data_IF_956509724257
#
_entry.id   IF_956509724257
#
_cell.length_a   1.000
_cell.length_b   1.000
_cell.length_c   1.000
_cell.angle_alpha   90.00
_cell.angle_beta   90.00
_cell.angle_gamma   90.00
#
_symmetry.space_group_name_H-M   'P 1'
#
loop_
_entity.id
_entity.type
_entity.pdbx_description
1 polymer ?
2 non-polymer ?
3 water ?
#
# COMPACT_ATOMS: atom_id res chain seq x y z
N UNK A 11 -16.20 5.42 8.76
CA UNK A 11 -15.45 4.48 7.92
C UNK A 11 -13.98 4.45 8.31
N UNK A 12 -13.57 3.33 8.90
CA UNK A 12 -12.17 3.15 9.33
C UNK A 12 -11.42 2.22 8.38
N UNK A 13 -11.97 1.97 7.19
CA UNK A 13 -11.34 1.08 6.22
C UNK A 13 -10.17 1.75 5.49
N UNK A 14 -9.25 0.93 5.01
CA UNK A 14 -8.11 1.46 4.27
C UNK A 14 -8.65 2.18 3.04
N UNK A 15 -8.14 3.38 2.80
CA UNK A 15 -8.55 4.23 1.68
C UNK A 15 -10.02 4.65 1.78
N UNK A 16 -10.67 4.43 2.91
CA UNK A 16 -12.09 4.76 3.03
C UNK A 16 -12.97 3.95 2.10
N UNK A 17 -12.47 2.81 1.65
CA UNK A 17 -13.19 1.97 0.70
C UNK A 17 -14.49 1.53 1.32
N UNK A 18 -15.60 1.74 0.61
CA UNK A 18 -16.90 1.52 1.20
C UNK A 18 -17.32 0.05 1.23
N UNK A 19 -17.05 -0.67 0.15
CA UNK A 19 -17.54 -2.04 0.01
C UNK A 19 -16.40 -3.05 -0.05
N UNK A 20 -16.34 -3.90 0.98
CA UNK A 20 -15.27 -4.86 1.15
C UNK A 20 -15.61 -5.74 2.34
N UNK A 21 -14.82 -6.81 2.50
CA UNK A 21 -14.97 -7.69 3.64
C UNK A 21 -14.41 -7.05 4.91
N UNK A 22 -15.25 -6.92 5.95
CA UNK A 22 -14.83 -6.44 7.26
C UNK A 22 -15.31 -7.39 8.35
N UNK A 23 -14.83 -8.65 8.31
CA UNK A 23 -15.25 -9.69 9.25
C UNK A 23 -14.64 -9.56 10.65
N UNK A 24 -13.62 -8.74 10.80
CA UNK A 24 -12.91 -8.65 12.06
C UNK A 24 -11.49 -9.10 11.85
N UNK A 25 -10.76 -9.24 12.95
CA UNK A 25 -9.33 -9.49 12.91
C UNK A 25 -8.98 -10.75 13.65
N UNK A 26 -8.02 -11.48 13.10
CA UNK A 26 -7.39 -12.56 13.84
C UNK A 26 -6.47 -11.95 14.92
N UNK A 27 -6.01 -12.78 15.84
CA UNK A 27 -4.89 -12.39 16.66
C UNK A 27 -3.73 -12.02 15.75
N UNK A 28 -2.79 -11.26 16.27
CA UNK A 28 -1.62 -10.88 15.50
C UNK A 28 -0.72 -12.07 15.33
N UNK A 29 -0.43 -12.37 14.07
CA UNK A 29 0.37 -13.54 13.71
C UNK A 29 1.79 -13.08 13.33
N UNK A 30 2.53 -13.92 12.61
CA UNK A 30 3.93 -13.67 12.34
C UNK A 30 4.21 -13.43 10.86
N UNK A 31 3.17 -13.16 10.09
CA UNK A 31 3.34 -12.66 8.72
C UNK A 31 3.71 -11.20 8.82
N UNK A 32 4.49 -10.68 7.88
CA UNK A 32 4.85 -9.27 7.93
C UNK A 32 4.63 -8.52 6.63
N UNK A 33 4.41 -9.17 5.51
CA UNK A 33 4.20 -8.42 4.27
C UNK A 33 3.39 -9.21 3.28
N UNK A 34 2.54 -8.48 2.57
CA UNK A 34 1.79 -9.00 1.44
C UNK A 34 1.50 -7.82 0.54
N UNK A 35 1.95 -7.88 -0.71
CA UNK A 35 1.79 -6.77 -1.64
C UNK A 35 1.38 -7.27 -3.01
N UNK A 36 0.57 -6.46 -3.69
CA UNK A 36 0.15 -6.66 -5.07
C UNK A 36 0.74 -5.56 -5.90
N UNK A 37 1.55 -5.94 -6.90
CA UNK A 37 2.30 -4.96 -7.68
C UNK A 37 2.00 -5.12 -9.17
N UNK A 38 0.97 -4.41 -9.65
CA UNK A 38 0.60 -4.45 -11.07
C UNK A 38 1.38 -3.43 -11.89
N UNK A 39 1.65 -3.75 -13.15
CA UNK A 39 2.23 -2.76 -14.06
C UNK A 39 1.20 -1.69 -14.39
N UNK A 40 1.65 -0.47 -14.67
CA UNK A 40 0.77 0.64 -15.04
C UNK A 40 -0.04 0.34 -16.30
N UNK A 41 -1.29 0.82 -16.31
CA UNK A 41 -2.20 0.62 -17.46
C UNK A 41 -2.02 1.81 -18.37
N UNK A 42 -0.94 1.76 -19.14
CA UNK A 42 -0.53 2.86 -19.98
C UNK A 42 -0.06 2.35 -21.32
N UNK A 43 -0.11 3.25 -22.30
CA UNK A 43 0.43 2.98 -23.61
C UNK A 43 -0.20 1.78 -24.27
N UNK A 44 0.65 0.88 -24.72
CA UNK A 44 0.21 -0.24 -25.51
C UNK A 44 -0.61 -1.25 -24.70
N UNK A 45 -0.55 -1.17 -23.37
CA UNK A 45 -1.36 -2.06 -22.53
C UNK A 45 -2.84 -1.87 -22.85
N UNK A 46 -3.25 -0.64 -23.16
CA UNK A 46 -4.65 -0.35 -23.42
C UNK A 46 -5.19 -1.09 -24.66
N UNK A 47 -4.29 -1.41 -25.57
CA UNK A 47 -4.70 -2.05 -26.81
C UNK A 47 -4.80 -3.57 -26.63
N UNK A 48 -4.36 -4.06 -25.47
CA UNK A 48 -4.44 -5.48 -25.13
C UNK A 48 -5.43 -5.73 -23.99
N UNK A 49 -5.51 -6.99 -23.55
CA UNK A 49 -6.52 -7.39 -22.57
C UNK A 49 -5.91 -7.98 -21.31
N UNK A 50 -4.69 -7.58 -20.99
CA UNK A 50 -4.01 -8.13 -19.82
C UNK A 50 -3.37 -7.07 -18.93
N UNK A 51 -3.34 -7.36 -17.64
CA UNK A 51 -2.51 -6.60 -16.69
C UNK A 51 -1.53 -7.57 -16.05
N UNK A 52 -0.23 -7.29 -16.19
CA UNK A 52 0.80 -8.10 -15.56
C UNK A 52 0.98 -7.64 -14.12
N UNK A 53 1.36 -8.57 -13.25
CA UNK A 53 1.59 -8.24 -11.83
C UNK A 53 2.51 -9.24 -11.18
N UNK A 54 3.00 -8.90 -10.00
CA UNK A 54 3.67 -9.83 -9.10
C UNK A 54 3.04 -9.69 -7.72
N UNK A 55 3.19 -10.75 -6.94
CA UNK A 55 2.76 -10.73 -5.54
C UNK A 55 3.99 -10.93 -4.67
N UNK A 56 4.13 -10.09 -3.64
CA UNK A 56 5.22 -10.24 -2.68
C UNK A 56 4.66 -10.69 -1.35
N UNK A 57 5.39 -11.54 -0.66
CA UNK A 57 4.98 -12.04 0.63
C UNK A 57 6.16 -12.28 1.53
N UNK A 58 5.97 -12.05 2.81
CA UNK A 58 7.02 -12.38 3.76
C UNK A 58 6.39 -12.75 5.10
N UNK A 59 6.97 -13.78 5.71
CA UNK A 59 6.64 -14.14 7.09
C UNK A 59 7.92 -14.38 7.87
N UNK A 60 7.79 -14.39 9.19
CA UNK A 60 8.95 -14.27 10.06
C UNK A 60 9.21 -15.53 10.87
N UNK A 61 8.19 -16.38 10.97
CA UNK A 61 8.36 -17.71 11.56
C UNK A 61 7.75 -18.68 10.58
N UNK A 62 8.22 -19.92 10.60
CA UNK A 62 7.73 -20.91 9.67
C UNK A 62 6.21 -21.05 9.78
N UNK A 63 5.56 -21.16 8.63
CA UNK A 63 4.12 -21.30 8.55
C UNK A 63 3.81 -22.44 7.62
N UNK A 64 2.61 -22.97 7.72
CA UNK A 64 2.21 -24.11 6.90
C UNK A 64 0.71 -24.20 6.85
N UNK A 65 0.27 -25.13 6.02
CA UNK A 65 -1.13 -25.53 5.83
C UNK A 65 -1.95 -24.61 4.95
N UNK A 66 -3.10 -25.11 4.53
CA UNK A 66 -4.07 -24.38 3.76
C UNK A 66 -4.89 -23.39 4.59
N UNK A 67 -4.55 -23.21 5.87
CA UNK A 67 -5.27 -22.24 6.68
C UNK A 67 -5.27 -20.82 6.13
N UNK A 68 -4.13 -20.48 5.54
CA UNK A 68 -3.80 -19.11 5.15
C UNK A 68 -4.17 -18.90 3.70
N UNK A 69 -5.10 -17.97 3.48
CA UNK A 69 -5.63 -17.71 2.15
C UNK A 69 -5.47 -16.25 1.76
N UNK A 70 -4.84 -16.02 0.62
CA UNK A 70 -4.69 -14.69 0.08
C UNK A 70 -5.95 -14.34 -0.68
N UNK A 71 -6.50 -13.18 -0.41
CA UNK A 71 -7.63 -12.68 -1.15
C UNK A 71 -7.25 -11.40 -1.87
N UNK A 72 -7.73 -11.29 -3.11
CA UNK A 72 -7.45 -10.15 -3.97
C UNK A 72 -8.80 -9.60 -4.41
N UNK A 73 -9.08 -8.36 -4.03
CA UNK A 73 -10.30 -7.66 -4.40
C UNK A 73 -9.97 -6.61 -5.45
N UNK A 74 -10.67 -6.66 -6.58
CA UNK A 74 -10.46 -5.70 -7.66
C UNK A 74 -11.67 -4.81 -7.81
N UNK A 75 -11.43 -3.57 -8.17
CA UNK A 75 -12.50 -2.63 -8.47
C UNK A 75 -13.59 -3.31 -9.27
N UNK A 76 -14.83 -3.13 -8.84
CA UNK A 76 -15.96 -3.71 -9.56
C UNK A 76 -15.97 -3.37 -11.04
N UNK A 77 -15.50 -2.17 -11.38
CA UNK A 77 -15.54 -1.72 -12.77
C UNK A 77 -14.60 -2.53 -13.65
N UNK A 78 -13.52 -3.06 -13.07
CA UNK A 78 -12.65 -4.01 -13.77
C UNK A 78 -13.16 -5.43 -13.60
N UNK A 79 -13.58 -5.78 -12.40
CA UNK A 79 -13.94 -7.16 -12.08
C UNK A 79 -15.02 -7.70 -13.01
N UNK A 80 -15.95 -6.85 -13.42
CA UNK A 80 -17.03 -7.29 -14.28
C UNK A 80 -16.54 -7.90 -15.59
N UNK A 81 -15.31 -7.57 -16.00
CA UNK A 81 -14.74 -8.06 -17.26
C UNK A 81 -13.57 -9.01 -17.09
N UNK A 82 -13.24 -9.39 -15.87
CA UNK A 82 -12.14 -10.34 -15.66
C UNK A 82 -12.58 -11.75 -16.06
N UNK A 83 -11.77 -12.42 -16.88
CA UNK A 83 -12.03 -13.82 -17.20
C UNK A 83 -11.19 -14.77 -16.38
N UNK A 84 -9.94 -14.45 -16.16
CA UNK A 84 -9.01 -15.36 -15.51
C UNK A 84 -7.89 -14.57 -14.83
N UNK A 85 -7.40 -15.06 -13.70
CA UNK A 85 -6.22 -14.49 -13.05
C UNK A 85 -5.32 -15.66 -12.67
N UNK A 86 -4.06 -15.61 -13.07
CA UNK A 86 -3.08 -16.64 -12.73
C UNK A 86 -1.76 -16.01 -12.32
N UNK A 87 -0.93 -16.78 -11.62
CA UNK A 87 0.38 -16.32 -11.17
C UNK A 87 1.23 -17.54 -10.91
N UNK A 88 2.55 -17.41 -11.03
CA UNK A 88 3.45 -18.51 -10.71
C UNK A 88 3.75 -18.46 -9.21
N UNK A 89 3.97 -19.62 -8.58
CA UNK A 89 4.44 -19.64 -7.20
C UNK A 89 5.90 -19.20 -7.14
N UNK A 90 6.36 -18.90 -5.95
CA UNK A 90 7.77 -18.63 -5.75
C UNK A 90 8.60 -19.77 -6.30
N UNK A 91 9.66 -19.42 -7.03
CA UNK A 91 10.50 -20.40 -7.70
C UNK A 91 11.13 -21.41 -6.74
N UNK A 92 11.27 -22.66 -7.17
CA UNK A 92 11.86 -23.65 -6.27
C UNK A 92 11.91 -25.09 -6.73
N UNK A 93 10.82 -25.82 -6.49
CA UNK A 93 10.79 -27.25 -6.74
C UNK A 93 9.82 -27.58 -7.86
N UNK A 94 9.79 -26.71 -8.85
CA UNK A 94 8.99 -26.93 -10.05
C UNK A 94 7.49 -26.99 -9.81
N UNK A 95 7.03 -26.30 -8.77
CA UNK A 95 5.58 -26.15 -8.54
C UNK A 95 4.95 -25.50 -9.77
N UNK A 96 3.68 -25.81 -10.03
CA UNK A 96 3.01 -25.35 -11.25
C UNK A 96 2.32 -23.98 -11.06
N UNK A 97 1.99 -23.37 -12.19
CA UNK A 97 1.28 -22.08 -12.22
C UNK A 97 -0.05 -22.20 -11.48
N UNK A 98 -0.37 -21.17 -10.70
CA UNK A 98 -1.59 -21.16 -9.90
C UNK A 98 -2.67 -20.29 -10.53
N UNK A 99 -3.92 -20.66 -10.24
CA UNK A 99 -5.08 -19.88 -10.62
C UNK A 99 -5.67 -19.22 -9.40
N UNK A 100 -5.98 -17.94 -9.50
CA UNK A 100 -6.74 -17.23 -8.47
C UNK A 100 -8.21 -17.59 -8.73
N UNK A 101 -8.90 -18.18 -7.77
CA UNK A 101 -10.28 -18.64 -7.94
C UNK A 101 -11.25 -17.56 -7.54
N UNK A 102 -12.23 -17.28 -8.38
CA UNK A 102 -13.19 -16.25 -8.09
C UNK A 102 -14.21 -16.72 -7.05
N UNK A 103 -14.50 -15.88 -6.09
CA UNK A 103 -15.52 -16.17 -5.09
C UNK A 103 -16.88 -15.69 -5.61
N UNK A 104 -17.91 -16.52 -5.44
CA UNK A 104 -19.26 -16.18 -5.86
C UNK A 104 -20.11 -15.99 -4.64
N UNK A 105 -21.22 -15.29 -4.80
CA UNK A 105 -22.13 -15.08 -3.67
C UNK A 105 -23.21 -16.18 -3.62
N UNK A 106 -24.17 -16.02 -2.72
CA UNK A 106 -25.22 -17.00 -2.49
C UNK A 106 -26.40 -16.81 -3.42
N UNK A 107 -26.24 -15.93 -4.40
CA UNK A 107 -27.33 -15.56 -5.31
C UNK A 107 -26.94 -15.77 -6.77
N UNK A 108 -25.96 -16.66 -6.99
CA UNK A 108 -25.60 -17.03 -8.35
C UNK A 108 -24.89 -15.93 -9.13
N UNK A 109 -24.20 -15.04 -8.43
CA UNK A 109 -23.48 -13.93 -9.04
C UNK A 109 -22.00 -13.99 -8.64
N UNK A 110 -21.09 -13.62 -9.55
CA UNK A 110 -19.68 -13.49 -9.13
C UNK A 110 -19.48 -12.30 -8.20
N UNK A 111 -18.49 -12.37 -7.30
CA UNK A 111 -18.06 -11.21 -6.53
C UNK A 111 -16.78 -10.70 -7.17
N UNK A 112 -16.25 -9.61 -6.61
CA UNK A 112 -15.01 -9.04 -7.06
C UNK A 112 -13.83 -9.44 -6.20
N UNK A 113 -13.92 -10.60 -5.55
CA UNK A 113 -12.84 -11.13 -4.75
C UNK A 113 -12.39 -12.49 -5.30
N UNK A 114 -11.08 -12.67 -5.39
CA UNK A 114 -10.43 -13.89 -5.80
C UNK A 114 -9.55 -14.41 -4.66
N UNK A 115 -9.24 -15.71 -4.70
CA UNK A 115 -8.50 -16.37 -3.62
C UNK A 115 -7.44 -17.33 -4.14
N UNK A 116 -6.31 -17.40 -3.44
CA UNK A 116 -5.27 -18.41 -3.67
C UNK A 116 -4.62 -18.71 -2.34
N UNK A 117 -4.16 -19.92 -2.11
CA UNK A 117 -3.53 -20.22 -0.85
C UNK A 117 -2.20 -19.49 -0.73
N UNK A 118 -1.88 -19.08 0.47
CA UNK A 118 -0.59 -18.45 0.73
C UNK A 118 0.58 -19.44 0.61
N UNK A 119 0.40 -20.66 1.13
CA UNK A 119 1.51 -21.58 1.32
C UNK A 119 1.71 -22.44 0.09
N UNK A 120 2.94 -22.43 -0.40
CA UNK A 120 3.27 -23.05 -1.66
C UNK A 120 2.94 -24.55 -1.70
N UNK A 121 3.23 -25.26 -0.61
CA UNK A 121 2.99 -26.71 -0.55
C UNK A 121 1.52 -27.06 -0.51
N UNK A 122 0.67 -26.07 -0.31
CA UNK A 122 -0.77 -26.26 -0.35
C UNK A 122 -1.36 -25.60 -1.60
N UNK A 123 -0.75 -25.84 -2.75
CA UNK A 123 -1.17 -25.25 -4.02
C UNK A 123 -1.22 -23.73 -3.97
N UNK A 124 -0.31 -23.17 -3.20
CA UNK A 124 -0.25 -21.73 -2.98
C UNK A 124 1.01 -21.11 -3.53
N UNK A 125 1.39 -19.95 -2.98
CA UNK A 125 2.45 -19.13 -3.57
C UNK A 125 3.82 -19.18 -2.92
N UNK A 126 3.86 -19.18 -1.59
CA UNK A 126 5.08 -18.85 -0.85
C UNK A 126 5.58 -20.01 0.02
N UNK A 127 6.89 -20.18 0.03
CA UNK A 127 7.50 -21.29 0.76
C UNK A 127 7.28 -21.10 2.26
N UNK A 128 6.58 -22.03 2.89
CA UNK A 128 6.24 -21.90 4.29
C UNK A 128 7.44 -21.88 5.22
N UNK A 129 8.48 -22.63 4.87
CA UNK A 129 9.62 -22.77 5.75
C UNK A 129 10.63 -21.64 5.60
N UNK A 130 10.44 -20.77 4.62
CA UNK A 130 11.41 -19.72 4.37
C UNK A 130 10.93 -18.45 5.04
N UNK A 131 11.78 -17.88 5.88
CA UNK A 131 11.40 -16.74 6.74
C UNK A 131 12.38 -15.59 6.62
N UNK A 132 13.04 -15.47 5.48
CA UNK A 132 14.08 -14.48 5.32
C UNK A 132 13.64 -13.42 4.30
N UNK A 133 14.30 -13.37 3.16
CA UNK A 133 14.06 -12.30 2.19
C UNK A 133 12.67 -12.36 1.61
N UNK A 134 12.08 -11.22 1.30
CA UNK A 134 10.79 -11.17 0.66
C UNK A 134 10.69 -12.16 -0.50
N UNK A 135 9.57 -12.89 -0.54
CA UNK A 135 9.28 -13.84 -1.61
C UNK A 135 8.48 -13.18 -2.73
N UNK A 136 8.73 -13.63 -3.96
CA UNK A 136 8.00 -13.16 -5.14
C UNK A 136 7.28 -14.30 -5.83
N UNK A 137 6.01 -14.06 -6.11
CA UNK A 137 5.20 -14.90 -6.98
C UNK A 137 5.16 -14.16 -8.31
N UNK A 138 5.95 -14.60 -9.30
CA UNK A 138 6.11 -13.85 -10.54
C UNK A 138 5.08 -14.16 -11.63
N UNK A 139 5.05 -13.36 -12.68
CA UNK A 139 4.34 -13.69 -13.92
C UNK A 139 2.84 -13.74 -13.70
N UNK A 140 2.34 -12.87 -12.85
CA UNK A 140 0.91 -12.73 -12.68
C UNK A 140 0.29 -12.08 -13.89
N UNK A 141 -0.88 -12.55 -14.27
CA UNK A 141 -1.62 -11.99 -15.39
C UNK A 141 -3.10 -11.97 -15.05
N UNK A 142 -3.70 -10.79 -15.10
CA UNK A 142 -5.15 -10.66 -15.13
C UNK A 142 -5.58 -10.58 -16.57
N UNK A 143 -6.42 -11.50 -17.00
CA UNK A 143 -6.89 -11.56 -18.38
C UNK A 143 -8.35 -11.12 -18.44
N UNK A 144 -8.66 -10.20 -19.33
CA UNK A 144 -9.99 -9.60 -19.46
C UNK A 144 -10.75 -10.11 -20.68
N UNK A 145 -12.07 -10.01 -20.66
CA UNK A 145 -12.84 -10.49 -21.80
C UNK A 145 -12.94 -9.46 -22.94
N UNK A 146 -12.41 -8.26 -22.72
CA UNK A 146 -12.28 -7.23 -23.75
C UNK A 146 -10.96 -6.54 -23.54
N UNK A 147 -10.50 -5.82 -24.56
CA UNK A 147 -9.31 -5.01 -24.38
C UNK A 147 -9.57 -3.83 -23.41
N UNK A 148 -8.49 -3.37 -22.80
CA UNK A 148 -8.63 -2.38 -21.74
C UNK A 148 -9.10 -1.04 -22.26
N UNK A 149 -8.75 -0.67 -23.49
CA UNK A 149 -9.26 0.57 -24.08
C UNK A 149 -10.79 0.55 -24.16
N UNK A 150 -11.37 -0.58 -24.54
CA UNK A 150 -12.82 -0.72 -24.60
C UNK A 150 -13.42 -0.68 -23.21
N UNK A 151 -12.76 -1.31 -22.25
CA UNK A 151 -13.23 -1.25 -20.87
C UNK A 151 -13.17 0.18 -20.33
N UNK A 152 -12.06 0.87 -20.56
CA UNK A 152 -11.94 2.24 -20.07
C UNK A 152 -13.00 3.15 -20.70
N UNK A 153 -13.32 2.91 -21.96
CA UNK A 153 -14.36 3.69 -22.62
C UNK A 153 -15.73 3.39 -22.01
N UNK A 154 -16.00 2.11 -21.72
CA UNK A 154 -17.26 1.73 -21.09
C UNK A 154 -17.41 2.30 -19.67
N UNK A 155 -16.29 2.43 -18.96
CA UNK A 155 -16.31 3.01 -17.61
C UNK A 155 -16.51 4.52 -17.74
N UNK A 156 -15.81 5.13 -18.67
CA UNK A 156 -15.89 6.55 -18.92
C UNK A 156 -14.68 7.27 -18.41
N UNK A 157 -14.03 8.06 -19.25
CA UNK A 157 -12.83 8.79 -18.86
C UNK A 157 -13.08 9.70 -17.67
N UNK A 158 -14.25 10.30 -17.62
CA UNK A 158 -14.61 11.18 -16.52
C UNK A 158 -14.64 10.39 -15.22
N UNK A 159 -15.18 9.19 -15.26
CA UNK A 159 -15.33 8.37 -14.06
C UNK A 159 -13.99 7.80 -13.60
N UNK A 160 -13.08 7.55 -14.53
CA UNK A 160 -11.76 7.07 -14.18
C UNK A 160 -10.95 8.19 -13.52
N UNK A 161 -11.29 9.43 -13.85
CA UNK A 161 -10.65 10.57 -13.23
C UNK A 161 -11.13 10.74 -11.79
N UNK A 162 -12.43 10.56 -11.58
CA UNK A 162 -13.01 10.89 -10.29
C UNK A 162 -12.95 9.74 -9.26
N UNK A 163 -12.77 8.53 -9.74
CA UNK A 163 -12.82 7.37 -8.86
C UNK A 163 -11.75 6.37 -9.31
N UNK A 164 -10.59 6.41 -8.66
CA UNK A 164 -9.47 5.58 -9.10
C UNK A 164 -9.85 4.09 -9.02
N UNK A 165 -9.20 3.29 -9.86
CA UNK A 165 -9.43 1.85 -9.92
C UNK A 165 -8.67 1.15 -8.82
N UNK A 166 -9.39 0.67 -7.85
CA UNK A 166 -8.77 0.11 -6.67
C UNK A 166 -8.43 -1.36 -6.76
N UNK A 167 -7.51 -1.75 -5.88
CA UNK A 167 -7.30 -3.15 -5.55
C UNK A 167 -7.04 -3.25 -4.06
N UNK A 168 -7.36 -4.41 -3.47
CA UNK A 168 -7.01 -4.72 -2.09
C UNK A 168 -6.52 -6.14 -2.02
N UNK A 169 -5.33 -6.38 -1.46
CA UNK A 169 -4.84 -7.71 -1.19
C UNK A 169 -4.74 -7.92 0.31
N UNK A 170 -5.14 -9.08 0.79
CA UNK A 170 -5.15 -9.33 2.22
C UNK A 170 -5.09 -10.81 2.50
N UNK A 171 -4.82 -11.15 3.76
CA UNK A 171 -4.68 -12.53 4.19
C UNK A 171 -5.77 -12.88 5.18
N UNK A 172 -6.44 -14.00 4.97
CA UNK A 172 -7.44 -14.48 5.93
C UNK A 172 -7.02 -15.83 6.48
N UNK A 173 -7.63 -16.19 7.60
CA UNK A 173 -7.33 -17.40 8.31
C UNK A 173 -8.61 -18.22 8.48
N UNK A 174 -8.65 -19.40 7.89
CA UNK A 174 -9.86 -20.22 7.93
C UNK A 174 -10.23 -20.65 9.37
N UNK A 175 -9.24 -20.91 10.21
CA UNK A 175 -9.48 -21.35 11.59
C UNK A 175 -10.04 -20.22 12.44
N UNK A 176 -9.91 -18.99 11.95
CA UNK A 176 -10.44 -17.80 12.61
C UNK A 176 -11.66 -17.25 11.85
N UNK A 177 -12.43 -18.17 11.27
CA UNK A 177 -13.67 -17.83 10.55
C UNK A 177 -13.45 -16.79 9.45
N UNK A 178 -12.33 -16.94 8.74
CA UNK A 178 -11.97 -16.08 7.61
C UNK A 178 -11.77 -14.62 7.98
N UNK A 179 -11.46 -14.37 9.24
CA UNK A 179 -11.07 -13.05 9.68
C UNK A 179 -9.71 -12.70 9.07
N UNK A 180 -9.45 -11.41 9.03
CA UNK A 180 -8.26 -10.87 8.40
C UNK A 180 -7.10 -10.80 9.36
N UNK A 181 -5.92 -11.15 8.89
CA UNK A 181 -4.72 -11.04 9.70
C UNK A 181 -4.31 -9.58 9.75
N UNK A 182 -4.33 -8.98 10.96
CA UNK A 182 -4.18 -7.52 10.99
C UNK A 182 -2.80 -7.01 10.59
N UNK A 183 -2.81 -5.96 9.78
CA UNK A 183 -1.59 -5.41 9.22
C UNK A 183 -1.20 -6.02 7.88
N UNK A 184 -1.78 -7.17 7.55
CA UNK A 184 -1.39 -7.90 6.34
C UNK A 184 -2.49 -7.66 5.30
N UNK A 185 -2.63 -6.39 4.99
CA UNK A 185 -3.54 -5.93 3.97
C UNK A 185 -3.00 -4.67 3.32
N UNK A 186 -3.22 -4.53 2.03
CA UNK A 186 -2.77 -3.39 1.29
C UNK A 186 -3.82 -3.01 0.28
N UNK A 187 -4.19 -1.73 0.26
CA UNK A 187 -5.19 -1.19 -0.67
C UNK A 187 -4.55 -0.08 -1.48
N UNK A 188 -4.56 -0.22 -2.82
CA UNK A 188 -3.93 0.73 -3.71
C UNK A 188 -4.77 0.95 -4.95
N UNK A 189 -4.21 1.61 -5.94
CA UNK A 189 -4.90 1.87 -7.18
C UNK A 189 -4.05 1.64 -8.39
N UNK A 190 -4.67 1.24 -9.49
CA UNK A 190 -3.97 1.06 -10.74
C UNK A 190 -3.57 2.39 -11.36
N UNK A 191 -2.32 2.49 -11.75
CA UNK A 191 -1.82 3.69 -12.44
C UNK A 191 -2.20 3.68 -13.89
N UNK A 192 -2.44 4.86 -14.41
CA UNK A 192 -2.82 5.02 -15.80
C UNK A 192 -2.05 6.21 -16.34
N UNK A 193 -2.35 6.63 -17.57
CA UNK A 193 -1.57 7.67 -18.23
C UNK A 193 -1.84 9.07 -17.65
N UNK A 194 -2.81 9.16 -16.76
CA UNK A 194 -3.08 10.43 -16.09
C UNK A 194 -2.15 10.62 -14.89
N UNK A 195 -1.35 9.60 -14.61
CA UNK A 195 -0.43 9.65 -13.48
C UNK A 195 0.96 9.95 -13.98
N UNK A 196 1.45 11.12 -13.58
CA UNK A 196 2.70 11.65 -14.11
C UNK A 196 3.71 12.01 -13.03
N UNK A 197 3.30 12.03 -11.77
CA UNK A 197 4.19 12.56 -10.74
C UNK A 197 5.44 11.70 -10.59
N UNK A 198 5.28 10.38 -10.62
CA UNK A 198 6.43 9.48 -10.44
C UNK A 198 7.57 9.83 -11.40
N UNK A 199 7.24 10.36 -12.56
CA UNK A 199 8.25 10.70 -13.57
C UNK A 199 8.89 12.05 -13.32
N UNK A 200 8.37 12.80 -12.35
CA UNK A 200 9.01 14.03 -11.93
C UNK A 200 10.26 13.73 -11.10
N UNK A 201 10.47 12.45 -10.78
CA UNK A 201 11.58 12.05 -9.93
C UNK A 201 12.67 11.34 -10.70
N UNK A 202 13.90 11.81 -10.50
CA UNK A 202 15.07 11.15 -11.08
C UNK A 202 15.51 10.03 -10.15
N UNK A 203 15.88 8.88 -10.70
CA UNK A 203 16.23 7.71 -9.90
C UNK A 203 17.69 7.74 -9.46
N UNK A 204 17.89 7.53 -8.16
CA UNK A 204 19.22 7.48 -7.58
C UNK A 204 19.99 6.23 -7.99
N UNK A 205 21.31 6.35 -8.11
CA UNK A 205 22.20 5.20 -8.27
C UNK A 205 22.63 4.59 -6.91
N UNK A 206 22.20 5.20 -5.82
CA UNK A 206 22.53 4.69 -4.50
C UNK A 206 21.60 3.59 -4.04
N UNK A 207 22.17 2.43 -3.69
CA UNK A 207 21.41 1.34 -3.09
C UNK A 207 20.21 0.97 -3.93
N UNK A 208 20.43 0.87 -5.24
CA UNK A 208 19.33 0.68 -6.21
C UNK A 208 18.69 -0.70 -6.17
N UNK A 209 19.35 -1.67 -5.54
CA UNK A 209 18.90 -3.05 -5.49
C UNK A 209 18.49 -3.47 -4.08
N UNK A 210 18.19 -2.51 -3.20
CA UNK A 210 17.90 -2.84 -1.81
C UNK A 210 16.41 -2.92 -1.48
N UNK A 211 15.59 -2.25 -2.28
CA UNK A 211 14.14 -2.28 -2.08
C UNK A 211 13.44 -2.90 -3.26
N UNK A 212 12.38 -3.65 -2.97
CA UNK A 212 11.57 -4.31 -3.96
C UNK A 212 10.31 -3.55 -4.31
N UNK A 213 9.73 -2.85 -3.34
CA UNK A 213 8.43 -2.22 -3.53
C UNK A 213 8.18 -1.19 -2.44
N UNK A 214 7.41 -0.17 -2.80
CA UNK A 214 6.89 0.81 -1.87
C UNK A 214 5.40 0.92 -2.06
N UNK A 215 4.69 1.14 -0.96
CA UNK A 215 3.26 1.30 -0.99
C UNK A 215 2.87 2.36 0.02
N UNK A 216 1.71 2.95 -0.21
CA UNK A 216 1.10 3.86 0.75
C UNK A 216 -0.34 3.44 1.02
N UNK A 217 -0.62 3.07 2.26
CA UNK A 217 -1.98 2.77 2.75
C UNK A 217 -2.45 4.01 3.48
N UNK A 218 -3.74 4.28 3.45
CA UNK A 218 -4.32 5.43 4.10
C UNK A 218 -5.46 4.97 4.99
N UNK A 219 -5.72 5.73 6.02
CA UNK A 219 -6.80 5.46 6.93
C UNK A 219 -7.24 6.75 7.59
N UNK A 220 -8.53 6.95 7.73
CA UNK A 220 -9.02 7.97 8.64
C UNK A 220 -9.05 7.42 10.06
N UNK A 221 -8.30 8.04 10.97
CA UNK A 221 -8.29 7.63 12.37
C UNK A 221 -9.13 8.62 13.18
N UNK A 222 -9.83 8.07 14.16
CA UNK A 222 -10.69 8.86 15.04
C UNK A 222 -9.91 9.91 15.81
N UNK A 223 -10.62 10.95 16.21
CA UNK A 223 -10.08 11.99 17.05
C UNK A 223 -9.58 11.45 18.39
N UNK A 224 -8.51 12.06 18.88
CA UNK A 224 -8.04 11.90 20.23
C UNK A 224 -7.67 10.48 20.61
N UNK A 225 -6.97 9.84 19.70
CA UNK A 225 -6.27 8.61 20.05
C UNK A 225 -4.80 8.89 20.12
N UNK A 226 -4.04 8.00 20.72
CA UNK A 226 -2.65 8.29 20.98
C UNK A 226 -1.76 7.09 20.85
N UNK A 227 -0.48 7.35 20.77
CA UNK A 227 0.48 6.29 20.92
C UNK A 227 0.52 5.84 22.39
N UNK A 228 1.01 4.63 22.63
CA UNK A 228 1.06 4.08 24.00
C UNK A 228 1.72 5.06 24.96
N UNK A 229 2.82 5.68 24.53
CA UNK A 229 3.55 6.61 25.40
C UNK A 229 2.99 8.04 25.47
N UNK A 230 1.92 8.32 24.74
CA UNK A 230 1.35 9.66 24.72
C UNK A 230 2.01 10.67 23.79
N UNK A 231 3.12 10.28 23.18
CA UNK A 231 3.89 11.23 22.35
C UNK A 231 3.16 11.64 21.06
N UNK A 232 2.45 10.69 20.46
CA UNK A 232 1.76 10.94 19.20
C UNK A 232 0.26 10.92 19.37
N UNK A 233 -0.46 11.63 18.49
CA UNK A 233 -1.91 11.75 18.61
C UNK A 233 -2.56 12.20 17.33
N UNK A 234 -3.88 12.03 17.21
CA UNK A 234 -4.59 12.40 15.98
C UNK A 234 -5.29 13.76 15.91
N UNK A 235 -5.43 14.37 17.07
CA UNK A 235 -6.06 15.69 17.18
C UNK A 235 -7.57 15.66 17.31
N UNK A 236 -8.17 16.83 17.53
CA UNK A 236 -9.58 16.91 17.87
C UNK A 236 -10.54 16.52 16.75
N UNK A 237 -10.06 16.53 15.50
CA UNK A 237 -10.90 16.25 14.35
C UNK A 237 -10.46 15.01 13.63
N UNK A 238 -9.63 14.21 14.29
CA UNK A 238 -9.10 13.03 13.64
C UNK A 238 -8.03 13.38 12.63
N UNK A 239 -7.56 12.35 11.95
CA UNK A 239 -6.42 12.49 11.08
C UNK A 239 -6.47 11.50 9.95
N UNK A 240 -5.88 11.85 8.83
CA UNK A 240 -5.60 10.86 7.81
C UNK A 240 -4.18 10.35 8.04
N UNK A 241 -4.07 9.04 8.19
CA UNK A 241 -2.79 8.37 8.43
C UNK A 241 -2.28 7.79 7.15
N UNK A 242 -1.03 8.09 6.83
CA UNK A 242 -0.33 7.52 5.68
C UNK A 242 0.68 6.55 6.22
N UNK A 243 0.57 5.30 5.84
CA UNK A 243 1.55 4.29 6.17
C UNK A 243 2.35 3.98 4.91
N UNK A 244 3.57 4.48 4.88
CA UNK A 244 4.48 4.26 3.77
C UNK A 244 5.27 3.01 4.10
N UNK A 245 5.00 1.93 3.37
CA UNK A 245 5.62 0.65 3.66
C UNK A 245 6.62 0.26 2.57
N UNK A 246 7.81 -0.13 3.01
CA UNK A 246 8.91 -0.50 2.13
C UNK A 246 9.19 -1.97 2.27
N UNK A 247 9.11 -2.68 1.16
CA UNK A 247 9.39 -4.10 1.06
C UNK A 247 10.84 -4.23 0.59
N UNK A 248 11.66 -4.90 1.36
CA UNK A 248 13.06 -5.05 1.00
C UNK A 248 13.31 -6.16 -0.01
N UNK A 249 14.42 -6.03 -0.71
CA UNK A 249 14.94 -7.10 -1.54
C UNK A 249 15.62 -8.15 -0.65
N UNK A 250 16.58 -7.68 0.15
CA UNK A 250 17.38 -8.55 1.03
C UNK A 250 17.24 -8.02 2.47
N UNK A 251 18.35 -7.65 3.13
CA UNK A 251 18.34 -7.30 4.55
C UNK A 251 19.05 -5.95 4.78
N UNK A 252 18.67 -4.94 4.02
CA UNK A 252 19.29 -3.61 4.06
C UNK A 252 19.51 -3.08 5.48
N UNK A 253 20.71 -2.56 5.69
CA UNK A 253 21.01 -1.72 6.83
C UNK A 253 21.37 -0.32 6.35
N UNK A 254 20.59 0.67 6.78
CA UNK A 254 20.91 2.07 6.46
C UNK A 254 22.22 2.49 7.05
N UNK A 255 22.42 2.16 8.31
CA UNK A 255 23.62 2.56 9.04
C UNK A 255 24.89 2.05 8.39
N UNK A 256 24.89 0.80 7.97
CA UNK A 256 26.09 0.21 7.39
C UNK A 256 26.26 0.51 5.90
N UNK A 257 25.17 0.62 5.16
CA UNK A 257 25.23 0.51 3.71
C UNK A 257 24.69 1.69 2.90
N UNK A 258 23.90 2.58 3.48
CA UNK A 258 23.33 3.64 2.68
C UNK A 258 24.40 4.57 2.14
N UNK A 259 24.24 4.96 0.87
CA UNK A 259 25.11 5.92 0.20
C UNK A 259 24.27 7.10 -0.26
N UNK A 260 24.90 8.24 -0.50
CA UNK A 260 24.16 9.44 -0.83
C UNK A 260 23.40 9.98 0.37
N UNK A 261 23.97 9.76 1.55
CA UNK A 261 23.40 10.17 2.81
C UNK A 261 23.64 11.64 3.11
N UNK A 262 22.81 12.24 3.97
CA UNK A 262 21.64 11.61 4.57
C UNK A 262 20.47 11.54 3.60
N UNK A 263 19.73 10.46 3.73
CA UNK A 263 18.51 10.33 2.96
C UNK A 263 17.40 11.18 3.55
N UNK A 264 16.40 11.43 2.71
CA UNK A 264 15.19 12.16 3.10
C UNK A 264 13.98 11.27 3.00
N UNK A 265 13.09 11.40 3.97
CA UNK A 265 11.75 10.86 3.92
C UNK A 265 10.86 11.92 3.29
N UNK A 266 10.13 11.55 2.25
CA UNK A 266 9.31 12.46 1.45
C UNK A 266 7.86 12.07 1.47
N UNK A 267 6.98 13.06 1.44
CA UNK A 267 5.55 12.84 1.48
C UNK A 267 4.90 13.94 0.68
N UNK A 268 3.78 13.59 0.05
CA UNK A 268 3.02 14.52 -0.76
C UNK A 268 1.55 14.27 -0.50
N UNK A 269 0.84 15.37 -0.29
CA UNK A 269 -0.57 15.37 0.05
C UNK A 269 -1.34 15.96 -1.13
N UNK A 270 -2.56 15.47 -1.34
CA UNK A 270 -3.43 16.05 -2.33
C UNK A 270 -3.59 17.55 -2.09
N UNK A 271 -3.40 18.34 -3.15
CA UNK A 271 -3.42 19.79 -3.01
C UNK A 271 -4.71 20.31 -2.35
N UNK A 272 -5.83 19.64 -2.60
CA UNK A 272 -7.09 20.09 -2.02
C UNK A 272 -7.12 19.98 -0.49
N UNK A 273 -6.36 19.04 0.07
CA UNK A 273 -6.37 18.83 1.50
C UNK A 273 -5.42 19.71 2.28
N UNK A 274 -4.45 20.31 1.60
CA UNK A 274 -3.43 21.07 2.28
C UNK A 274 -3.97 22.12 3.27
N UNK A 275 -4.95 22.95 2.86
CA UNK A 275 -5.47 23.94 3.81
C UNK A 275 -6.28 23.33 4.97
N UNK A 276 -6.62 22.06 4.85
CA UNK A 276 -7.37 21.36 5.89
C UNK A 276 -6.51 20.46 6.77
N UNK A 277 -5.20 20.55 6.58
CA UNK A 277 -4.27 19.82 7.43
C UNK A 277 -3.53 20.82 8.28
N UNK A 278 -3.47 20.59 9.59
CA UNK A 278 -2.71 21.44 10.50
C UNK A 278 -1.40 20.71 10.83
N UNK A 279 -1.30 20.15 12.03
CA UNK A 279 -0.11 19.43 12.40
C UNK A 279 0.09 18.19 11.55
N UNK A 280 1.36 17.88 11.34
CA UNK A 280 1.77 16.67 10.63
C UNK A 280 2.83 16.02 11.49
N UNK A 281 2.54 14.84 12.00
CA UNK A 281 3.48 14.10 12.85
C UNK A 281 4.11 12.95 12.09
N UNK A 282 5.38 12.72 12.35
CA UNK A 282 6.07 11.53 11.85
C UNK A 282 6.16 10.56 13.00
N UNK A 283 5.73 9.32 12.77
CA UNK A 283 5.87 8.27 13.79
C UNK A 283 6.80 7.19 13.30
N UNK A 284 7.55 6.64 14.24
CA UNK A 284 8.34 5.46 14.03
C UNK A 284 7.50 4.25 14.37
N UNK A 285 7.52 3.25 13.49
CA UNK A 285 6.74 2.03 13.61
C UNK A 285 7.68 0.85 13.41
N UNK A 286 7.34 -0.29 14.00
CA UNK A 286 8.19 -1.47 13.94
C UNK A 286 7.43 -2.67 13.43
N UNK A 287 8.03 -3.36 12.46
CA UNK A 287 7.53 -4.66 12.00
C UNK A 287 8.07 -5.75 12.92
N UNK A 288 7.26 -6.20 13.88
CA UNK A 288 7.70 -7.15 14.88
C UNK A 288 8.01 -8.51 14.26
N UNK A 289 9.04 -9.18 14.78
CA UNK A 289 9.35 -10.54 14.35
C UNK A 289 8.18 -11.46 14.69
N UNK A 290 7.74 -11.39 15.94
CA UNK A 290 6.59 -12.16 16.41
C UNK A 290 5.42 -11.22 16.66
N UNK A 291 4.22 -11.64 16.26
CA UNK A 291 3.01 -10.87 16.52
C UNK A 291 3.13 -9.49 15.90
N UNK A 292 3.29 -9.48 14.58
CA UNK A 292 3.28 -8.27 13.79
C UNK A 292 2.09 -7.38 14.14
N UNK A 293 2.39 -6.14 14.53
CA UNK A 293 1.38 -5.21 15.00
C UNK A 293 1.85 -3.80 14.67
N UNK A 294 1.08 -3.13 13.84
CA UNK A 294 1.38 -1.77 13.46
C UNK A 294 0.18 -0.87 13.80
N UNK A 295 -0.53 -1.20 14.87
CA UNK A 295 -1.61 -0.34 15.35
C UNK A 295 -1.06 1.06 15.66
N UNK A 296 -1.93 2.05 15.65
CA UNK A 296 -1.54 3.42 15.97
C UNK A 296 -0.87 3.50 17.33
N UNK A 297 -1.39 2.72 18.27
CA UNK A 297 -0.84 2.63 19.60
C UNK A 297 0.62 2.17 19.60
N UNK A 298 1.05 1.47 18.56
CA UNK A 298 2.39 0.86 18.55
C UNK A 298 3.48 1.85 18.14
N UNK A 299 3.11 3.03 17.68
CA UNK A 299 4.09 3.97 17.15
C UNK A 299 4.63 4.87 18.23
N UNK A 300 5.61 5.68 17.84
CA UNK A 300 6.18 6.71 18.70
C UNK A 300 6.40 7.95 17.84
N UNK A 301 6.03 9.13 18.32
CA UNK A 301 6.26 10.35 17.56
C UNK A 301 7.73 10.71 17.57
N UNK A 302 8.29 10.93 16.39
CA UNK A 302 9.70 11.26 16.27
C UNK A 302 9.95 12.64 15.68
N UNK A 303 8.96 13.26 15.06
CA UNK A 303 9.14 14.61 14.53
C UNK A 303 7.85 15.32 14.23
N UNK A 304 7.91 16.65 14.31
CA UNK A 304 6.93 17.53 13.71
C UNK A 304 7.39 17.81 12.30
N UNK A 305 6.49 17.68 11.33
CA UNK A 305 6.79 17.87 9.91
C UNK A 305 6.11 19.09 9.34
N UNK A 306 6.64 19.59 8.22
CA UNK A 306 6.03 20.69 7.47
C UNK A 306 5.66 20.24 6.08
N UNK A 307 4.77 20.99 5.44
CA UNK A 307 4.54 20.85 4.00
C UNK A 307 4.53 22.23 3.41
N UNK A 308 4.71 22.26 2.10
CA UNK A 308 4.75 23.50 1.33
C UNK A 308 3.32 23.99 1.16
N UNK A 309 3.06 25.19 1.65
CA UNK A 309 1.71 25.76 1.68
C UNK A 309 1.55 27.03 0.86
N UNK A 310 2.62 27.50 0.21
CA UNK A 310 2.49 28.70 -0.60
C UNK A 310 1.77 28.40 -1.90
N UNK A 311 0.62 29.04 -2.11
CA UNK A 311 -0.18 28.79 -3.31
C UNK A 311 0.66 29.00 -4.55
N UNK A 312 0.60 28.04 -5.47
CA UNK A 312 1.30 28.16 -6.73
C UNK A 312 2.70 27.59 -6.73
N UNK A 313 3.23 27.27 -5.55
CA UNK A 313 4.58 26.75 -5.46
C UNK A 313 4.68 25.40 -6.19
N UNK A 314 5.79 25.16 -6.86
CA UNK A 314 5.96 23.89 -7.59
C UNK A 314 5.85 22.67 -6.67
N UNK A 315 6.22 22.83 -5.41
CA UNK A 315 6.18 21.73 -4.45
C UNK A 315 5.00 21.78 -3.51
N UNK A 316 3.94 22.50 -3.88
CA UNK A 316 2.74 22.60 -3.05
C UNK A 316 2.28 21.22 -2.56
N UNK A 317 2.06 21.11 -1.26
CA UNK A 317 1.61 19.87 -0.65
C UNK A 317 2.69 18.82 -0.39
N UNK A 318 3.94 19.14 -0.68
CA UNK A 318 5.06 18.21 -0.46
C UNK A 318 5.88 18.64 0.73
N UNK A 319 6.49 17.67 1.39
CA UNK A 319 7.47 17.96 2.40
C UNK A 319 8.48 16.84 2.47
N UNK A 320 9.54 17.09 3.22
CA UNK A 320 10.56 16.11 3.46
C UNK A 320 11.27 16.42 4.75
N UNK A 321 11.95 15.40 5.28
CA UNK A 321 12.73 15.53 6.49
C UNK A 321 13.93 14.62 6.39
N UNK A 322 15.03 15.07 6.97
CA UNK A 322 16.22 14.27 7.10
C UNK A 322 16.74 14.35 8.54
N UNK A 323 17.84 13.65 8.79
CA UNK A 323 18.56 13.70 10.03
C UNK A 323 19.97 13.23 9.74
N UNK A 324 20.95 13.73 10.48
CA UNK A 324 22.30 13.24 10.31
C UNK A 324 22.46 11.79 10.74
N UNK A 325 21.48 11.29 11.49
CA UNK A 325 21.31 9.85 11.69
C UNK A 325 19.82 9.52 11.51
N UNK A 326 19.46 9.13 10.29
CA UNK A 326 18.06 8.95 9.96
C UNK A 326 17.41 7.80 10.71
N UNK A 327 18.21 6.94 11.32
CA UNK A 327 17.64 5.86 12.14
C UNK A 327 16.94 6.42 13.40
N UNK A 328 17.14 7.70 13.72
CA UNK A 328 16.39 8.33 14.81
C UNK A 328 14.92 8.53 14.41
N UNK A 329 14.66 8.63 13.10
CA UNK A 329 13.30 8.91 12.62
C UNK A 329 12.59 7.69 12.04
N UNK A 330 13.37 6.78 11.45
CA UNK A 330 12.81 5.62 10.76
C UNK A 330 13.45 4.36 11.31
N UNK A 331 12.64 3.36 11.63
CA UNK A 331 13.17 2.06 12.01
C UNK A 331 13.37 1.29 10.71
N UNK A 332 14.62 1.21 10.27
CA UNK A 332 14.96 0.54 9.02
C UNK A 332 15.04 -0.97 9.15
N UNK A 333 14.76 -1.50 10.34
CA UNK A 333 14.92 -2.94 10.58
C UNK A 333 16.32 -3.34 10.12
N UNK A 334 17.34 -2.65 10.61
CA UNK A 334 18.68 -2.78 10.08
C UNK A 334 19.17 -4.23 10.14
N UNK A 335 19.70 -4.69 9.01
CA UNK A 335 20.28 -6.02 8.85
C UNK A 335 19.25 -7.15 8.87
N UNK A 336 17.97 -6.79 8.83
CA UNK A 336 16.88 -7.77 8.79
C UNK A 336 16.12 -7.62 7.47
N UNK A 337 15.55 -8.73 6.97
CA UNK A 337 14.72 -8.64 5.76
C UNK A 337 13.33 -8.13 6.03
N UNK A 338 12.99 -7.84 7.28
CA UNK A 338 11.66 -7.36 7.60
C UNK A 338 11.40 -5.99 6.97
N UNK A 339 10.12 -5.70 6.67
CA UNK A 339 9.78 -4.44 6.02
C UNK A 339 9.83 -3.27 6.98
N UNK A 340 9.74 -2.10 6.39
CA UNK A 340 9.79 -0.82 7.09
C UNK A 340 8.45 -0.12 6.92
N UNK A 341 7.96 0.50 7.97
CA UNK A 341 6.77 1.35 7.91
C UNK A 341 7.12 2.71 8.46
N UNK A 342 6.92 3.74 7.65
CA UNK A 342 7.06 5.15 8.03
C UNK A 342 5.65 5.68 8.08
N UNK A 343 5.26 6.27 9.20
CA UNK A 343 3.89 6.71 9.39
C UNK A 343 3.81 8.23 9.46
N UNK A 344 2.89 8.81 8.69
CA UNK A 344 2.60 10.23 8.74
C UNK A 344 1.18 10.44 9.22
N UNK A 345 1.01 11.32 10.19
CA UNK A 345 -0.29 11.63 10.77
C UNK A 345 -0.69 13.05 10.35
N UNK A 346 -1.71 13.16 9.52
CA UNK A 346 -2.18 14.44 8.98
C UNK A 346 -3.38 14.86 9.78
N UNK A 347 -3.18 15.74 10.74
CA UNK A 347 -4.27 16.19 11.59
C UNK A 347 -5.19 17.11 10.81
N UNK A 348 -6.48 16.83 10.85
CA UNK A 348 -7.44 17.65 10.14
C UNK A 348 -7.85 18.86 10.95
N UNK A 349 -8.17 19.95 10.26
CA UNK A 349 -8.54 21.21 10.92
C UNK A 349 -10.00 21.24 11.29
N UNK A 350 -10.79 20.39 10.65
CA UNK A 350 -12.19 20.23 11.01
C UNK A 350 -12.61 18.82 10.63
N UNK A 351 -13.78 18.38 11.10
CA UNK A 351 -14.21 17.02 10.78
C UNK A 351 -14.33 16.79 9.28
N UNK A 352 -14.09 15.56 8.84
CA UNK A 352 -14.01 15.27 7.42
C UNK A 352 -15.30 15.65 6.70
N UNK A 353 -16.44 15.38 7.30
CA UNK A 353 -17.71 15.73 6.66
C UNK A 353 -17.90 17.23 6.42
N UNK A 354 -17.39 18.08 7.33
CA UNK A 354 -17.41 19.52 7.11
C UNK A 354 -16.45 19.91 6.01
N UNK A 355 -15.32 19.22 5.91
CA UNK A 355 -14.35 19.51 4.87
C UNK A 355 -15.00 19.26 3.53
N UNK A 356 -15.65 18.12 3.42
CA UNK A 356 -16.26 17.72 2.16
C UNK A 356 -17.41 18.67 1.80
N UNK A 357 -18.17 19.08 2.81
CA UNK A 357 -19.25 20.04 2.57
C UNK A 357 -18.70 21.35 2.02
N UNK A 358 -17.61 21.84 2.61
CA UNK A 358 -16.98 23.06 2.11
C UNK A 358 -16.46 22.89 0.68
N UNK A 359 -15.93 21.71 0.37
CA UNK A 359 -15.42 21.45 -0.97
C UNK A 359 -16.54 21.43 -2.01
N UNK A 360 -17.67 20.85 -1.62
CA UNK A 360 -18.88 20.87 -2.46
C UNK A 360 -19.56 22.23 -2.38
N UNK A 372 -15.21 15.50 -5.87
CA UNK A 372 -15.49 14.09 -6.16
C UNK A 372 -14.20 13.29 -6.34
N UNK A 373 -13.22 13.90 -6.99
CA UNK A 373 -11.95 13.22 -7.28
C UNK A 373 -11.36 12.67 -5.99
N UNK A 374 -10.93 11.42 -6.01
CA UNK A 374 -10.40 10.79 -4.79
C UNK A 374 -9.13 11.51 -4.41
N UNK A 375 -8.78 11.49 -3.12
CA UNK A 375 -7.57 12.16 -2.68
C UNK A 375 -6.36 11.26 -2.90
N UNK A 376 -5.28 11.85 -3.40
CA UNK A 376 -4.05 11.12 -3.71
C UNK A 376 -2.93 11.53 -2.78
N UNK A 377 -2.16 10.54 -2.33
CA UNK A 377 -1.03 10.71 -1.44
C UNK A 377 0.19 9.94 -1.96
N UNK A 378 1.37 10.49 -1.82
CA UNK A 378 2.59 9.81 -2.28
C UNK A 378 3.63 9.85 -1.17
N UNK A 379 4.55 8.90 -1.20
CA UNK A 379 5.66 8.89 -0.27
C UNK A 379 6.83 8.18 -0.92
N UNK A 380 8.05 8.60 -0.60
CA UNK A 380 9.22 7.96 -1.16
C UNK A 380 10.44 8.33 -0.34
N UNK A 381 11.52 7.56 -0.46
CA UNK A 381 12.80 7.97 0.09
C UNK A 381 13.65 8.54 -1.03
N UNK A 382 14.47 9.53 -0.70
CA UNK A 382 15.40 10.11 -1.66
C UNK A 382 16.75 10.22 -1.02
N UNK A 383 17.78 10.27 -1.85
CA UNK A 383 19.12 10.60 -1.35
C UNK A 383 19.23 12.10 -1.09
N UNK A 384 20.43 12.53 -0.71
CA UNK A 384 20.64 13.91 -0.36
C UNK A 384 20.46 14.84 -1.55
N UNK A 385 20.58 14.32 -2.76
CA UNK A 385 20.36 15.09 -3.97
C UNK A 385 18.94 14.93 -4.53
N UNK A 386 18.01 14.50 -3.68
CA UNK A 386 16.58 14.44 -4.03
C UNK A 386 16.24 13.34 -5.07
N UNK A 387 17.18 12.46 -5.35
CA UNK A 387 16.96 11.38 -6.29
C UNK A 387 16.30 10.20 -5.57
N UNK A 388 15.29 9.64 -6.23
CA UNK A 388 14.49 8.56 -5.68
C UNK A 388 15.30 7.31 -5.41
N UNK A 389 15.25 6.80 -4.19
CA UNK A 389 15.82 5.48 -3.93
C UNK A 389 14.91 4.47 -4.63
N UNK A 390 15.48 3.69 -5.55
CA UNK A 390 14.66 2.86 -6.41
C UNK A 390 13.74 1.91 -5.66
N UNK A 391 12.49 1.88 -6.10
CA UNK A 391 11.45 1.00 -5.59
C UNK A 391 10.98 1.41 -4.20
N UNK A 392 11.19 2.67 -3.79
CA UNK A 392 10.65 3.16 -2.52
C UNK A 392 9.47 4.09 -2.70
N UNK A 393 9.10 4.40 -3.92
CA UNK A 393 7.96 5.26 -4.17
C UNK A 393 6.66 4.48 -4.03
N UNK A 394 5.74 5.00 -3.24
CA UNK A 394 4.40 4.46 -3.16
C UNK A 394 3.40 5.57 -3.35
N UNK A 395 2.24 5.19 -3.88
CA UNK A 395 1.14 6.13 -3.99
C UNK A 395 -0.12 5.46 -3.53
N UNK A 396 -0.98 6.22 -2.88
CA UNK A 396 -2.19 5.66 -2.34
C UNK A 396 -3.30 6.69 -2.47
N UNK A 397 -4.49 6.26 -2.11
CA UNK A 397 -5.65 7.12 -2.29
C UNK A 397 -6.56 7.03 -1.08
N UNK A 398 -7.41 8.03 -0.96
CA UNK A 398 -8.53 8.00 -0.02
C UNK A 398 -9.79 8.32 -0.81
N UNK A 399 -10.75 7.40 -0.75
CA UNK A 399 -11.97 7.47 -1.57
C UNK A 399 -12.88 8.62 -1.21
N UNK A 400 -13.40 9.29 -2.23
CA UNK A 400 -14.42 10.34 -2.09
C UNK A 400 -15.60 10.03 -3.00
N UNK A 401 -16.80 9.96 -2.43
CA UNK A 401 -17.99 9.60 -3.21
C UNK A 401 -18.33 10.66 -4.24
N UNK A 402 -18.51 10.23 -5.49
CA UNK A 402 -18.83 11.15 -6.58
C UNK A 402 -20.29 11.60 -6.48
X LIG B 1 -14.37 9.82 -6.19
#
# INVERSE_FOLDING_TARGET
NAQMGEGRLANYSASGNTFQENPGYTKNYNFSDLQFNPKAITGDVLQGNTIDFEVYGKHNIAASTANWEIRLQLDERLAQYVEKIQVDPKKGVGNSRRTFVRINDSLGRPTNIWKVNYIRANDGLFAGAETTDTQTAPNGVITFEKNLDEIFKEIGADNLKSDRLMYRIYLVSHQDDDKIVPGIESTGYFLTDQDDFYNKLDVSENNSDQFKHGSVNTKYEEANIQTKDGSGSTGANGAIILDHKLTKEKNFSYSTSAKGTPWYANYKIDERLVPYVSGIQMHMVQADKVAYNVAFESGKKVADLAIERREGHENYGMGSITDNDLTKLIDFANASPRPIVVRYVLQLTKPLDEILEEMKAADKIEENAPFGEDFIFDSWLSDTNKKLIQNTYGTGYYYLQDIDGLEVLFQ
CA CA
#
